data_IF_208661782377
#
_entry.id   IF_208661782377
#
_cell.length_a   1.000
_cell.length_b   1.000
_cell.length_c   1.000
_cell.angle_alpha   90.00
_cell.angle_beta   90.00
_cell.angle_gamma   90.00
#
_symmetry.space_group_name_H-M   'P 1'
#
loop_
_entity.id
_entity.type
_entity.pdbx_description
1 polymer ?
#
# COMPACT_ATOMS: atom_id res chain seq x y z
N UNK A 1 24.22 -7.78 9.95
CA UNK A 1 23.53 -7.05 9.29
C UNK A 1 22.13 -6.37 9.33
N UNK A 2 21.20 -5.54 9.65
CA UNK A 2 20.15 -5.73 10.38
C UNK A 2 18.86 -5.87 9.02
N UNK A 3 18.49 -7.08 8.25
CA UNK A 3 17.74 -7.43 7.22
C UNK A 3 16.83 -6.45 7.19
N UNK A 4 16.47 -5.84 8.10
CA UNK A 4 15.13 -4.94 8.14
C UNK A 4 15.34 -3.80 7.30
N UNK A 5 16.87 -2.88 7.34
CA UNK A 5 17.21 -1.80 7.34
C UNK A 5 17.64 -2.29 6.15
N UNK A 6 17.91 -3.35 5.36
CA UNK A 6 18.35 -3.23 3.97
C UNK A 6 16.90 -3.39 3.02
N UNK A 7 15.76 -3.84 3.95
CA UNK A 7 14.51 -3.84 3.20
C UNK A 7 13.93 -2.86 3.20
N UNK A 8 13.94 -1.53 3.73
CA UNK A 8 13.80 -0.09 4.44
C UNK A 8 14.29 0.58 2.79
N UNK A 9 15.85 0.22 2.84
CA UNK A 9 16.32 0.97 2.06
C UNK A 9 16.02 0.70 0.98
N UNK A 10 15.83 -0.79 0.16
CA UNK A 10 15.41 -0.99 -1.48
C UNK A 10 13.80 -0.23 -1.20
N UNK A 11 12.88 -0.50 -0.62
CA UNK A 11 11.40 0.09 -0.60
C UNK A 11 11.75 1.66 -0.86
N UNK A 12 12.39 2.13 -0.15
CA UNK A 12 13.14 3.55 -0.07
C UNK A 12 13.00 3.56 -1.62
N UNK A 13 14.04 3.66 -2.12
CA UNK A 13 14.79 3.45 -3.46
C UNK A 13 14.19 3.19 -4.51
N UNK A 14 13.04 2.67 -4.19
CA UNK A 14 12.48 1.79 -5.50
C UNK A 14 10.62 2.92 -5.13
N UNK A 15 10.33 3.09 -4.40
CA UNK A 15 9.17 3.98 -4.24
C UNK A 15 9.05 5.16 -3.97
N UNK A 16 10.15 5.97 -3.09
CA UNK A 16 10.63 7.65 -2.23
C UNK A 16 11.06 8.61 -3.54
N UNK A 17 11.25 7.68 -5.06
CA UNK A 17 11.96 8.42 -6.38
C UNK A 17 10.90 8.68 -6.93
N UNK A 18 9.43 8.46 -6.69
CA UNK A 18 8.25 8.85 -7.23
C UNK A 18 8.68 10.23 -7.93
N UNK A 19 7.76 10.59 -9.15
CA UNK A 19 8.17 11.79 -9.65
C UNK A 19 7.39 13.06 -9.00
N UNK A 20 8.21 13.99 -8.97
CA UNK A 20 7.90 15.61 -8.38
C UNK A 20 6.76 16.03 -9.72
N UNK A 21 5.34 16.31 -8.89
CA UNK A 21 4.43 16.62 -10.06
C UNK A 21 3.67 15.91 -10.05
N UNK A 22 2.17 16.56 -10.18
CA UNK A 22 1.56 17.64 -10.08
C UNK A 22 0.05 17.29 -9.82
N UNK A 23 -0.79 18.17 -8.75
CA UNK A 23 -1.78 17.67 -8.13
C UNK A 23 -2.95 18.45 -9.10
N UNK A 24 -3.85 17.42 -8.65
CA UNK A 24 -5.74 17.97 -9.41
C UNK A 24 -6.24 18.57 -7.91
N UNK A 25 -5.98 20.26 -7.80
CA UNK A 25 -6.13 20.70 -6.94
C UNK A 25 -7.83 20.85 -6.49
N UNK A 26 -8.99 20.17 -6.95
CA UNK A 26 -9.86 19.98 -7.01
C UNK A 26 -10.44 18.69 -6.53
N UNK A 27 -9.59 17.70 -6.16
CA UNK A 27 -9.39 16.60 -5.30
C UNK A 27 -9.40 16.52 -4.08
N UNK A 28 -10.68 16.46 -3.10
CA UNK A 28 -10.76 16.55 -2.18
C UNK A 28 -10.55 15.38 -1.14
N UNK A 29 -11.22 14.01 -2.12
CA UNK A 29 -11.01 12.73 -2.05
C UNK A 29 -10.61 11.84 -2.52
N UNK A 30 -9.84 10.49 -2.62
CA UNK A 30 -9.61 9.47 -3.38
C UNK A 30 -8.22 9.69 -3.24
N UNK A 31 -7.50 8.96 -4.79
CA UNK A 31 -5.99 8.76 -5.14
C UNK A 31 -5.54 10.07 -5.52
N UNK A 32 -4.96 10.61 -4.87
CA UNK A 32 -4.51 11.78 -5.36
C UNK A 32 -3.07 11.28 -6.38
N UNK A 33 -2.33 10.42 -6.02
CA UNK A 33 -1.22 10.05 -6.63
C UNK A 33 -1.03 8.50 -6.98
N UNK A 34 -0.35 8.12 -7.91
CA UNK A 34 -0.64 6.26 -8.22
C UNK A 34 1.14 6.32 -8.92
N UNK A 35 2.22 5.04 -8.49
CA UNK A 35 3.11 4.72 -9.30
C UNK A 35 3.14 3.10 -9.04
N UNK A 36 3.87 2.17 -10.12
CA UNK A 36 3.88 0.44 -9.80
C UNK A 36 3.02 0.30 -10.79
N UNK A 37 2.93 -0.94 -10.41
CA UNK A 37 2.19 -2.01 -10.80
C UNK A 37 1.17 -3.00 -10.19
N UNK A 38 0.81 -3.78 -10.78
CA UNK A 38 0.23 -5.15 -10.16
C UNK A 38 1.03 -5.74 -9.66
N UNK A 39 2.28 -6.03 -9.34
CA UNK A 39 2.98 -6.90 -8.17
C UNK A 39 3.73 -5.80 -7.38
N UNK A 40 3.40 -4.50 -7.19
CA UNK A 40 3.73 -3.63 -6.27
C UNK A 40 3.70 -2.13 -6.71
N UNK A 41 2.83 -1.68 -6.22
CA UNK A 41 2.09 -0.06 -6.27
C UNK A 41 1.87 0.80 -4.87
N UNK A 42 2.41 2.05 -5.02
CA UNK A 42 2.40 2.64 -4.61
C UNK A 42 1.40 3.50 -4.38
N UNK A 43 0.61 4.41 -3.26
CA UNK A 43 -0.57 5.29 -3.95
C UNK A 43 -0.93 6.44 -2.61
N UNK A 44 -0.48 7.21 -2.79
CA UNK A 44 -0.79 8.70 -1.90
C UNK A 44 -2.59 8.88 -1.97
N UNK A 45 -3.09 8.99 -1.00
CA UNK A 45 -4.76 8.46 -0.59
C UNK A 45 -4.85 9.83 0.11
N UNK A 46 -6.09 10.22 -0.39
CA UNK A 46 -6.55 11.78 0.31
C UNK A 46 -7.49 11.25 1.02
N UNK A 47 -7.71 11.24 2.24
CA UNK A 47 -8.71 11.59 3.00
C UNK A 47 -9.32 12.62 3.55
N UNK A 48 -10.72 12.41 3.87
CA UNK A 48 -11.20 14.22 4.46
C UNK A 48 -10.85 14.52 5.71
N UNK A 49 -9.38 13.75 6.54
CA UNK A 49 -8.66 14.48 7.58
C UNK A 49 -7.37 13.88 7.74
N UNK A 50 -6.86 12.73 6.60
CA UNK A 50 -5.75 12.56 6.40
C UNK A 50 -4.96 12.11 5.46
N UNK A 51 -3.67 12.49 4.75
CA UNK A 51 -3.11 12.09 3.45
C UNK A 51 -2.70 10.73 4.00
N UNK A 52 -2.34 9.47 3.43
CA UNK A 52 -2.01 8.35 3.40
C UNK A 52 -1.09 7.43 2.74
N UNK A 53 -0.10 7.47 2.76
CA UNK A 53 1.33 7.47 1.54
C UNK A 53 1.02 5.29 1.77
N UNK A 54 0.40 4.98 1.24
CA UNK A 54 0.17 3.19 0.85
C UNK A 54 0.94 2.67 0.14
N UNK A 55 1.81 1.62 0.37
CA UNK A 55 2.56 0.85 -0.81
C UNK A 55 1.53 -0.49 -0.34
N UNK A 56 1.15 -1.15 -1.72
CA UNK A 56 0.73 -2.44 -1.62
C UNK A 56 1.73 -3.39 -2.66
N UNK A 57 2.10 -4.56 -2.45
CA UNK A 57 2.95 -5.57 -3.22
C UNK A 57 2.99 -6.68 -2.82
N UNK A 58 2.80 -7.74 -3.84
CA UNK A 58 2.37 -8.76 -4.02
C UNK A 58 3.33 -9.78 -3.25
N UNK A 59 3.33 -10.38 -2.51
CA UNK A 59 4.67 -11.30 -2.10
C UNK A 59 5.71 -11.99 -2.97
N UNK A 60 6.77 -11.73 -3.29
CA UNK A 60 7.85 -12.38 -4.26
C UNK A 60 8.82 -13.15 -3.61
N UNK A 61 9.17 -14.27 -4.03
CA UNK A 61 10.54 -15.33 -3.79
C UNK A 61 11.79 -14.31 -3.93
N UNK A 62 11.90 -13.47 -4.22
CA UNK A 62 12.62 -12.70 -4.36
C UNK A 62 12.68 -11.49 -3.26
N UNK A 63 11.78 -11.13 -2.68
CA UNK A 63 12.02 -10.13 -1.14
C UNK A 63 11.60 -10.67 0.12
N UNK A 64 11.08 -11.91 -0.24
CA UNK A 64 10.49 -12.36 1.52
C UNK A 64 10.73 -13.65 0.86
N UNK A 65 11.15 -14.82 2.05
CA UNK A 65 11.01 -15.88 2.20
C UNK A 65 10.01 -16.57 3.33
N UNK A 66 8.91 -15.78 3.04
CA UNK A 66 7.68 -16.05 4.20
C UNK A 66 6.81 -16.73 3.51
N UNK A 67 6.16 -17.53 4.18
CA UNK A 67 4.96 -18.85 4.20
C UNK A 67 4.06 -18.05 3.57
N UNK A 68 4.02 -16.83 3.10
CA UNK A 68 2.88 -15.96 2.84
C UNK A 68 3.19 -16.19 0.82
N UNK A 69 4.10 -16.13 0.55
CA UNK A 69 4.55 -15.65 -1.43
C UNK A 69 3.83 -17.37 -1.79
N UNK A 70 3.52 -16.91 -2.81
CA UNK A 70 2.21 -17.86 -3.79
C UNK A 70 1.26 -17.77 -2.98
N UNK A 71 0.57 -17.08 -2.10
CA UNK A 71 -1.14 -17.49 -1.71
C UNK A 71 -1.39 -16.29 -1.73
N UNK A 72 -3.08 -16.16 -0.89
CA UNK A 72 -3.97 -15.29 -1.33
C UNK A 72 -3.52 -13.67 -0.40
N UNK A 73 -2.57 -13.42 -0.40
CA UNK A 73 -2.19 -12.24 0.52
C UNK A 73 -1.38 -11.17 -0.48
N UNK A 74 -1.81 -9.90 0.39
CA UNK A 74 -1.21 -8.62 0.33
C UNK A 74 0.01 -8.25 1.27
N UNK A 75 0.71 -7.72 0.68
CA UNK A 75 1.70 -6.79 1.92
C UNK A 75 1.55 -5.53 1.88
N UNK A 76 0.81 -4.82 2.60
CA UNK A 76 0.40 -3.58 2.90
C UNK A 76 1.33 -2.68 3.84
N UNK A 77 2.01 -1.91 3.24
CA UNK A 77 2.61 -0.74 4.20
C UNK A 77 2.42 1.03 4.46
N UNK A 78 2.24 1.49 5.33
CA UNK A 78 2.50 2.69 5.51
C UNK A 78 3.38 3.38 5.44
N UNK A 79 3.89 4.40 4.98
CA UNK A 79 4.71 5.45 4.98
C UNK A 79 4.60 6.93 6.18
N UNK A 80 5.38 6.58 7.09
CA UNK A 80 5.20 7.73 8.42
C UNK A 80 6.40 8.27 9.08
N UNK A 81 6.73 9.32 8.68
CA UNK A 81 8.06 9.51 10.02
C UNK A 81 9.41 9.17 8.38
N UNK A 82 9.78 8.93 7.44
CA UNK A 82 10.42 8.39 7.02
C UNK A 82 10.78 6.80 6.99
N UNK A 83 9.76 6.07 7.90
CA UNK A 83 9.52 4.73 8.44
C UNK A 83 8.48 4.04 7.28
N UNK A 84 8.82 2.61 7.17
CA UNK A 84 7.70 1.99 6.64
C UNK A 84 7.04 0.81 7.77
N UNK A 85 5.95 0.87 8.13
CA UNK A 85 5.29 -0.05 8.83
C UNK A 85 4.09 -0.50 8.15
N UNK A 86 3.74 -2.19 8.58
CA UNK A 86 2.86 -2.97 7.82
C UNK A 86 3.21 -4.01 8.57
N UNK A 87 2.18 -5.05 7.30
CA UNK A 87 2.44 -6.26 7.26
C UNK A 87 1.82 -6.96 6.13
N UNK A 88 1.45 -8.41 6.33
CA UNK A 88 0.88 -9.64 4.97
C UNK A 88 -0.91 -9.69 5.96
N UNK A 89 -1.30 -9.43 4.85
CA UNK A 89 -2.88 -9.15 4.63
C UNK A 89 -3.61 -10.57 3.48
N UNK A 90 -4.47 -11.04 4.02
CA UNK A 90 -5.26 -12.10 3.17
C UNK A 90 -5.85 -11.39 2.87
N UNK A 91 -6.71 -12.05 1.32
CA UNK A 91 -7.79 -11.35 0.99
C UNK A 91 -9.21 -12.25 1.71
N UNK A 92 -8.90 -13.42 2.12
CA UNK A 92 -9.92 -14.35 2.59
C UNK A 92 -10.40 -13.97 4.07
N UNK A 93 -9.59 -12.86 4.63
CA UNK A 93 -10.05 -12.07 5.84
C UNK A 93 -10.57 -11.02 5.87
N UNK A 94 -11.15 -10.03 7.04
CA UNK A 94 -12.08 -9.04 6.98
C UNK A 94 -10.63 -7.66 7.11
N UNK A 95 -10.72 -7.14 6.10
CA UNK A 95 -10.02 -5.93 5.79
C UNK A 95 -10.04 -4.97 6.87
N UNK A 96 -10.35 -4.74 7.52
CA UNK A 96 -10.51 -3.63 8.18
C UNK A 96 -9.92 -3.91 9.85
N UNK A 97 -10.27 -5.14 10.01
CA UNK A 97 -9.76 -5.82 11.00
C UNK A 97 -8.25 -5.93 10.84
N UNK A 98 -7.69 -6.83 10.04
CA UNK A 98 -6.60 -6.30 9.61
C UNK A 98 -5.84 -5.20 9.78
N UNK A 99 -6.59 -4.46 9.16
CA UNK A 99 -5.79 -2.90 8.84
C UNK A 99 -5.46 -2.20 10.05
N UNK A 100 -6.71 -2.44 11.66
CA UNK A 100 -6.10 -2.32 12.43
C UNK A 100 -5.65 -3.15 13.37
N UNK A 101 -5.33 -4.44 13.48
CA UNK A 101 -4.38 -5.47 13.49
C UNK A 101 -2.72 -4.38 13.04
N UNK A 102 -2.41 -4.35 11.66
CA UNK A 102 -0.90 -4.10 11.16
C UNK A 102 -1.26 -2.88 11.50
N UNK A 103 -1.87 -1.85 11.72
CA UNK A 103 -1.54 -0.25 11.70
C UNK A 103 -1.97 0.08 13.02
N UNK A 104 -2.11 -0.68 13.97
CA UNK A 104 -2.31 -0.53 15.52
C UNK A 104 -1.66 0.57 16.37
N UNK A 105 -0.87 1.12 15.36
CA UNK A 105 -0.08 2.47 15.75
C UNK A 105 -0.63 3.50 15.32
N UNK A 106 -1.17 3.86 14.63
CA UNK A 106 -2.13 4.04 14.28
C UNK A 106 -3.37 4.99 14.89
N UNK A 107 -4.49 6.21 14.86
CA UNK A 107 -5.60 6.11 15.33
C UNK A 107 -6.50 5.33 14.53
N UNK A 108 -7.42 4.93 15.77
CA UNK A 108 -8.26 4.07 14.88
C UNK A 108 -8.94 4.83 14.08
N UNK A 109 -9.75 5.70 14.17
CA UNK A 109 -10.25 7.03 13.08
C UNK A 109 -9.80 6.90 11.78
N UNK A 110 -8.45 7.05 11.68
CA UNK A 110 -7.53 7.00 10.49
C UNK A 110 -7.13 5.66 10.14
N UNK A 111 -7.65 4.89 10.19
CA UNK A 111 -7.40 3.81 9.98
C UNK A 111 -8.87 3.09 9.63
N UNK A 112 -10.11 3.59 9.73
CA UNK A 112 -10.89 3.43 9.20
C UNK A 112 -11.44 4.09 7.88
N UNK A 113 -10.72 5.35 8.31
CA UNK A 113 -10.22 6.67 7.06
C UNK A 113 -9.65 5.76 5.64
N UNK A 114 -8.44 5.02 6.31
CA UNK A 114 -7.81 4.51 5.18
C UNK A 114 -8.33 3.40 4.42
N UNK A 115 -9.15 2.40 5.23
CA UNK A 115 -9.81 1.28 5.17
C UNK A 115 -11.21 1.70 3.79
N UNK A 116 -11.79 2.73 4.27
CA UNK A 116 -12.58 3.11 3.21
C UNK A 116 -11.99 3.88 1.33
N UNK A 117 -10.78 4.95 2.13
CA UNK A 117 -10.13 4.87 0.82
C UNK A 117 -9.57 4.07 -0.18
N UNK A 118 -8.98 2.78 0.38
CA UNK A 118 -8.91 1.59 -0.06
C UNK A 118 -9.99 0.93 -0.97
N UNK A 119 -11.28 0.57 0.17
CA UNK A 119 -12.31 -0.12 -0.94
C UNK A 119 -13.09 0.37 -1.97
N UNK A 120 -12.92 2.22 -1.24
CA UNK A 120 -13.56 2.67 -2.44
C UNK A 120 -13.20 3.45 -3.80
N UNK A 121 -11.37 3.26 -3.75
CA UNK A 121 -10.93 4.15 -5.12
C UNK A 121 -9.58 2.81 -5.03
N UNK A 122 -8.48 2.76 -4.41
CA UNK A 122 -7.24 1.95 -4.59
C UNK A 122 -7.42 0.52 -4.97
N UNK A 123 -8.06 0.06 -4.42
CA UNK A 123 -8.49 -1.59 -4.67
C UNK A 123 -8.94 -1.63 -6.00
N UNK A 124 -10.25 -0.79 -6.38
CA UNK A 124 -10.63 -0.98 -7.89
C UNK A 124 -9.72 -0.66 -8.54
N UNK A 125 -8.63 0.17 -8.14
CA UNK A 125 -7.62 0.96 -9.16
C UNK A 125 -6.22 -0.25 -9.66
N UNK A 126 -5.96 -1.22 -8.41
CA UNK A 126 -5.21 -1.96 -8.11
C UNK A 126 -5.58 -3.70 -8.95
N UNK A 127 -7.20 -3.73 -8.74
CA UNK A 127 -7.71 -4.93 -9.56
C UNK A 127 -7.47 -4.58 -11.52
N UNK A 128 -7.84 -3.40 -11.61
CA UNK A 128 -7.55 -3.24 -13.02
C UNK A 128 -6.04 -3.36 -13.59
N UNK A 129 -5.17 -2.90 -12.36
CA UNK A 129 -3.59 -3.14 -12.79
C UNK A 129 -2.99 -4.46 -13.07
N UNK A 130 -3.91 -5.43 -12.22
CA UNK A 130 -3.59 -7.10 -12.02
C UNK A 130 -4.46 -7.75 -13.21
N UNK A 131 -5.68 -6.76 -13.95
CA UNK A 131 -6.30 -7.60 -15.25
C UNK A 131 -5.45 -7.13 -16.43
N UNK A 132 -4.49 -5.78 -16.62
CA UNK A 132 -3.57 -5.54 -17.74
C UNK A 132 -2.23 -6.63 -18.00
N UNK A 133 -1.87 -7.47 -17.16
CA UNK A 133 -1.10 -8.18 -17.29
C UNK A 133 -1.64 -9.17 -17.76
N UNK A 134 -2.27 -9.86 -18.15
CA UNK A 134 -3.03 -11.30 -18.91
C UNK A 134 -3.92 -11.11 -20.13
N UNK A 135 -3.09 -9.93 -21.06
CA UNK A 135 -2.99 -9.55 -22.31
C UNK A 135 -1.91 -9.64 -23.78
N UNK A 136 -0.78 -9.98 -23.08
CA UNK A 136 0.09 -10.23 -23.77
C UNK A 136 1.16 -11.76 -23.78
#
# INVERSE_FOLDING_TARGET
MNKEQEIQKILHSKFMYGPKYQMDEALTEGINFFSGSASSAFYELWGNSSIFRLIVMQPSKTLFTSHYVGKDHLMFLLMEEEQLRGGFISHSENLLTEFKRIFNHVREEHVEELHLLWINYASVHYEKLSNTVEKY
#
